data_IF_894527808496
#
_entry.id   IF_894527808496
#
_cell.length_a   1.000
_cell.length_b   1.000
_cell.length_c   1.000
_cell.angle_alpha   90.00
_cell.angle_beta   90.00
_cell.angle_gamma   90.00
#
_symmetry.space_group_name_H-M   'P 1'
#
loop_
_entity.id
_entity.type
_entity.pdbx_description
1 polymer ?
#
# COMPACT_ATOMS: atom_id res chain seq x y z
N UNK A 1 -21.51 1.15 4.48
CA UNK A 1 -20.94 0.30 3.47
C UNK A 1 -19.68 -0.23 3.93
N UNK A 2 -19.46 -0.99 5.35
CA UNK A 2 -18.29 -0.99 6.00
C UNK A 2 -17.75 -2.21 6.81
N UNK A 3 -17.23 -2.89 5.62
CA UNK A 3 -17.28 -4.23 5.64
C UNK A 3 -15.70 -4.71 3.87
N UNK A 4 -15.32 -3.44 4.18
CA UNK A 4 -13.82 -3.91 2.98
C UNK A 4 -12.70 -3.80 4.48
N UNK A 5 -12.07 -5.17 4.67
CA UNK A 5 -10.79 -5.02 5.50
C UNK A 5 -9.71 -4.29 5.35
N UNK A 6 -9.36 -3.92 4.11
CA UNK A 6 -8.88 -3.17 3.00
C UNK A 6 -9.04 -1.79 2.52
N UNK A 7 -8.88 -0.49 2.20
CA UNK A 7 -9.16 0.30 1.63
C UNK A 7 -8.25 0.16 0.24
N UNK A 8 -9.18 0.28 -1.02
CA UNK A 8 -8.74 -0.39 -2.31
C UNK A 8 -7.44 0.50 -2.69
N UNK A 9 -7.26 1.71 -2.27
CA UNK A 9 -5.70 2.36 -2.28
C UNK A 9 -5.18 1.93 -1.64
N UNK A 10 -4.88 1.45 -0.77
CA UNK A 10 -4.27 1.19 0.76
C UNK A 10 -3.35 -0.57 -0.08
N UNK A 11 -4.38 -1.37 -0.30
CA UNK A 11 -4.45 -2.30 -1.03
C UNK A 11 -3.06 -2.46 -1.90
N UNK A 12 -3.49 -1.29 -3.34
CA UNK A 12 -2.78 -1.54 -4.19
C UNK A 12 -1.69 -0.86 -4.45
N UNK A 13 -1.32 -0.16 -3.07
CA UNK A 13 0.02 0.67 -2.79
C UNK A 13 0.63 -0.53 -2.22
N UNK A 14 0.30 -1.17 -1.66
CA UNK A 14 1.17 -2.28 -0.71
C UNK A 14 1.44 -2.69 -1.69
N UNK A 15 0.71 -3.65 -2.60
CA UNK A 15 1.20 -4.70 -3.71
C UNK A 15 1.98 -4.10 -4.82
N UNK A 16 2.22 -2.91 -4.81
CA UNK A 16 3.13 -2.13 -6.32
C UNK A 16 4.37 -1.53 -5.32
N UNK A 17 4.60 -1.07 -3.95
CA UNK A 17 5.70 -1.25 -3.18
C UNK A 17 6.11 -2.65 -3.11
N UNK A 18 5.82 -3.66 -3.14
CA UNK A 18 6.12 -4.96 -2.75
C UNK A 18 7.01 -5.35 -4.14
N UNK A 19 6.08 -5.31 -4.83
CA UNK A 19 6.63 -5.66 -6.48
C UNK A 19 8.01 -4.68 -6.54
N UNK A 20 7.81 -3.19 -6.83
CA UNK A 20 9.10 -2.51 -6.82
C UNK A 20 9.97 -3.42 -5.93
N UNK A 21 9.93 -3.28 -4.41
CA UNK A 21 11.02 -3.86 -4.03
C UNK A 21 11.99 -5.14 -4.75
N UNK A 22 10.64 -6.24 -5.26
CA UNK A 22 11.04 -7.84 -5.08
C UNK A 22 12.08 -7.12 -7.00
N UNK A 23 11.52 -6.31 -7.68
CA UNK A 23 12.53 -6.03 -8.89
C UNK A 23 13.61 -5.74 -8.72
N UNK A 24 13.88 -4.39 -7.81
CA UNK A 24 14.96 -3.57 -7.09
C UNK A 24 16.20 -5.11 -6.93
N UNK A 25 15.56 -6.02 -6.11
CA UNK A 25 16.38 -6.89 -5.25
C UNK A 25 16.91 -8.11 -6.03
N UNK A 26 15.48 -8.41 -6.86
CA UNK A 26 16.16 -9.45 -7.86
C UNK A 26 17.00 -9.18 -8.96
N UNK A 27 16.65 -7.65 -9.37
CA UNK A 27 17.56 -6.74 -10.25
C UNK A 27 18.89 -6.93 -9.88
N UNK A 28 19.77 -6.40 -8.56
CA UNK A 28 20.61 -6.24 -8.16
C UNK A 28 21.36 -7.50 -8.16
N UNK A 29 20.55 -8.49 -7.37
CA UNK A 29 21.47 -10.24 -7.40
C UNK A 29 21.98 -10.47 -8.74
N UNK A 30 21.08 -9.75 -9.96
CA UNK A 30 21.78 -10.55 -11.20
C UNK A 30 22.94 -10.10 -11.53
N UNK A 31 23.28 -8.99 -11.00
CA UNK A 31 25.17 -8.34 -11.12
C UNK A 31 26.02 -9.25 -10.22
N UNK A 32 25.47 -10.10 -9.19
CA UNK A 32 26.97 -10.88 -8.78
C UNK A 32 27.52 -12.25 -9.40
N UNK A 33 26.50 -13.01 -10.26
CA UNK A 33 26.54 -14.05 -9.92
C UNK A 33 25.92 -15.34 -11.06
N UNK A 34 26.76 -16.65 -11.41
CA UNK A 34 25.94 -17.34 -12.77
C UNK A 34 26.66 -18.60 -12.82
N UNK A 35 25.56 -19.37 -11.97
CA UNK A 35 25.54 -21.02 -11.95
C UNK A 35 24.33 -21.45 -11.42
N UNK A 36 24.50 -23.01 -11.58
CA UNK A 36 22.76 -23.43 -11.08
C UNK A 36 22.89 -23.77 -9.50
N UNK A 37 23.91 -23.61 -8.95
CA UNK A 37 23.96 -23.24 -7.52
C UNK A 37 22.82 -22.28 -6.79
N UNK A 38 23.09 -21.07 -7.54
CA UNK A 38 23.26 -19.80 -7.40
C UNK A 38 21.86 -19.90 -7.68
N UNK A 39 20.70 -20.53 -8.44
CA UNK A 39 19.15 -19.86 -8.84
C UNK A 39 18.86 -20.61 -7.97
N UNK A 40 19.14 -21.98 -6.85
CA UNK A 40 18.31 -22.49 -5.53
C UNK A 40 18.94 -21.31 -4.62
N UNK A 41 19.67 -20.51 -4.77
CA UNK A 41 20.06 -19.70 -3.70
C UNK A 41 19.06 -18.23 -3.78
N UNK A 42 18.83 -17.55 -5.42
CA UNK A 42 18.55 -16.74 -5.89
C UNK A 42 16.73 -16.80 -5.27
N UNK A 43 16.15 -18.45 -5.59
CA UNK A 43 15.11 -18.57 -5.27
C UNK A 43 14.30 -18.25 -3.87
N UNK A 44 16.00 -18.83 -2.68
CA UNK A 44 15.65 -18.70 -1.31
C UNK A 44 15.41 -17.48 -0.85
N UNK A 45 16.79 -16.48 -1.55
CA UNK A 45 16.65 -14.80 -1.69
C UNK A 45 15.29 -14.69 -1.73
N UNK A 46 14.92 -14.43 -2.73
CA UNK A 46 13.54 -13.95 -3.13
C UNK A 46 12.57 -14.39 -2.60
N UNK A 47 12.10 -15.55 -1.88
CA UNK A 47 11.37 -16.21 -1.59
C UNK A 47 11.14 -15.60 0.52
N UNK A 48 12.65 -15.42 0.71
CA UNK A 48 12.89 -14.69 1.85
C UNK A 48 12.66 -13.05 1.94
N UNK A 49 13.11 -12.75 1.38
CA UNK A 49 12.65 -10.90 0.68
C UNK A 49 11.52 -10.95 0.57
N UNK A 50 10.08 -11.62 -0.07
CA UNK A 50 9.11 -11.46 -0.09
C UNK A 50 8.27 -11.96 1.45
N UNK A 51 8.93 -13.02 1.95
CA UNK A 51 8.31 -13.23 3.27
C UNK A 51 8.43 -12.06 4.20
N UNK A 52 9.61 -11.49 3.95
CA UNK A 52 10.08 -10.16 5.00
C UNK A 52 9.64 -9.19 4.75
N UNK A 53 9.20 -8.50 3.41
CA UNK A 53 8.06 -7.54 2.99
C UNK A 53 6.90 -7.65 3.35
N UNK A 54 6.11 -8.60 3.14
CA UNK A 54 4.74 -8.94 3.63
C UNK A 54 4.63 -8.75 5.13
N UNK A 55 5.87 -9.13 5.84
CA UNK A 55 5.74 -9.08 7.32
C UNK A 55 5.96 -7.73 7.69
N UNK A 56 6.76 -6.62 6.84
CA UNK A 56 6.92 -5.17 7.22
C UNK A 56 5.70 -4.62 6.85
N UNK A 57 5.25 -4.92 5.55
CA UNK A 57 3.47 -4.24 5.51
C UNK A 57 2.52 -4.39 6.40
N UNK A 58 2.62 -5.96 6.97
CA UNK A 58 1.47 -6.10 7.65
C UNK A 58 1.77 -5.28 9.46
N UNK A 59 3.22 -4.91 9.75
CA UNK A 59 3.25 -4.13 10.68
C UNK A 59 3.01 -2.57 10.39
N UNK A 60 3.48 -2.26 9.39
CA UNK A 60 3.28 -1.03 8.85
C UNK A 60 1.13 -0.62 8.71
N UNK A 61 0.89 -1.50 8.24
CA UNK A 61 -0.55 -1.65 8.54
C UNK A 61 -1.39 -1.27 9.43
N UNK A 62 -0.78 -1.94 10.68
CA UNK A 62 -1.35 -2.10 12.30
C UNK A 62 -0.78 -1.08 12.74
N UNK A 63 0.27 -0.56 12.42
CA UNK A 63 0.78 0.76 13.20
C UNK A 63 -0.34 2.36 12.29
N UNK A 64 -0.43 1.98 10.76
CA UNK A 64 -1.61 3.49 9.75
C UNK A 64 -2.44 3.30 10.99
N UNK A 65 -3.16 1.98 11.22
CA UNK A 65 -4.50 2.15 12.13
C UNK A 65 -4.42 2.51 12.90
N UNK A 66 -3.67 2.11 14.15
CA UNK A 66 -3.38 3.16 15.33
C UNK A 66 -3.17 4.36 15.13
N UNK A 67 -2.29 4.78 14.66
CA UNK A 67 -2.34 6.24 14.17
C UNK A 67 -3.13 7.08 13.95
N UNK A 68 -3.69 6.41 12.85
CA UNK A 68 -5.10 7.05 12.53
C UNK A 68 -5.66 7.27 13.08
N UNK A 69 -6.35 6.24 13.66
CA UNK A 69 -7.83 6.20 15.03
C UNK A 69 -7.01 7.31 16.36
N UNK A 70 -5.67 7.39 16.49
CA UNK A 70 -5.17 7.93 17.72
C UNK A 70 -5.34 9.57 16.97
N UNK A 71 -4.96 9.78 15.89
CA UNK A 71 -4.96 11.31 15.10
C UNK A 71 -6.38 11.98 15.17
N UNK A 72 -7.43 10.77 14.70
CA UNK A 72 -8.77 10.72 14.74
C UNK A 72 -9.78 11.16 16.19
N UNK A 73 -9.07 10.55 17.52
CA UNK A 73 -9.48 10.74 18.59
C UNK A 73 -8.83 11.92 19.22
N UNK A 74 -7.61 12.44 18.73
CA UNK A 74 -7.04 13.46 19.31
C UNK A 74 -7.82 14.87 18.73
N UNK A 75 -8.05 14.57 17.34
CA UNK A 75 -8.87 16.26 16.76
C UNK A 75 -10.41 15.92 17.34
N UNK A 76 -10.91 14.72 17.42
CA UNK A 76 -12.13 14.75 18.14
C UNK A 76 -12.23 16.00 19.43
N UNK A 77 -11.32 15.01 20.45
CA UNK A 77 -11.23 15.75 21.62
C UNK A 77 -11.13 17.72 21.60
N UNK A 78 -10.27 17.61 20.77
CA UNK A 78 -9.91 18.93 20.62
C UNK A 78 -10.89 19.96 19.66
N UNK A 79 -11.66 19.41 19.24
CA UNK A 79 -12.79 20.07 18.38
C UNK A 79 -13.97 20.36 19.12
N UNK A 80 -14.57 19.00 20.58
CA UNK A 80 -15.24 19.08 21.69
C UNK A 80 -14.66 20.63 22.54
N UNK A 81 -13.21 20.75 22.80
CA UNK A 81 -12.63 21.50 23.70
C UNK A 81 -12.77 22.57 23.54
N UNK A 82 -12.61 23.09 22.32
CA UNK A 82 -12.78 24.29 21.21
C UNK A 82 -14.28 25.16 21.14
N UNK A 83 -14.40 26.03 21.03
CA UNK A 83 -15.46 26.88 20.63
C UNK A 83 -15.24 28.26 19.92
N UNK A 84 -16.15 28.47 18.86
CA UNK A 84 -15.61 29.41 17.97
C UNK A 84 -14.62 28.93 16.79
N UNK A 85 -14.40 29.98 16.75
CA UNK A 85 -13.66 30.85 15.00
C UNK A 85 -12.24 28.91 15.22
N UNK A 86 -11.75 28.90 16.64
CA UNK A 86 -10.69 27.62 16.63
C UNK A 86 -11.07 26.15 16.17
N UNK A 87 -12.39 26.06 16.57
CA UNK A 87 -13.05 24.69 16.45
C UNK A 87 -13.70 24.64 14.94
N UNK A 88 -14.37 25.69 14.55
CA UNK A 88 -14.37 25.68 13.00
C UNK A 88 -12.95 25.62 11.95
N UNK A 89 -12.54 25.65 12.20
CA UNK A 89 -10.57 25.97 11.45
C UNK A 89 -10.17 24.43 11.95
N UNK A 90 -10.09 23.90 13.02
CA UNK A 90 -9.93 22.67 13.34
C UNK A 90 -10.56 21.42 12.26
N UNK A 91 -11.89 21.37 12.08
CA UNK A 91 -12.99 20.92 11.38
C UNK A 91 -13.04 20.96 9.60
N UNK A 92 -12.57 22.82 9.70
CA UNK A 92 -12.29 22.98 8.06
C UNK A 92 -11.13 22.28 7.77
N UNK A 93 -10.20 22.38 8.41
CA UNK A 93 -8.76 21.44 7.71
C UNK A 93 -9.02 20.17 7.53
N UNK A 94 -9.84 19.41 8.33
CA UNK A 94 -9.92 17.84 8.20
C UNK A 94 -10.97 17.72 6.99
N UNK A 95 -11.62 18.68 6.47
CA UNK A 95 -12.60 18.37 5.53
C UNK A 95 -11.66 19.19 4.19
N UNK A 96 -10.73 19.58 3.89
CA UNK A 96 -9.63 20.44 3.61
C UNK A 96 -10.46 20.98 2.56
N UNK A 97 -10.47 20.59 1.12
CA UNK A 97 -11.46 21.56 -0.42
C UNK A 97 -12.65 21.83 -0.02
N UNK A 98 -13.54 20.63 0.99
CA UNK A 98 -14.95 20.47 0.63
C UNK A 98 -15.46 21.40 2.16
N UNK A 99 -14.33 22.04 2.99
CA UNK A 99 -15.06 23.38 3.81
C UNK A 99 -15.56 24.67 3.01
N UNK A 100 -15.19 24.71 2.09
CA UNK A 100 -15.44 26.35 1.56
C UNK A 100 -16.97 26.05 1.15
N UNK A 101 -17.46 24.97 0.90
CA UNK A 101 -19.15 25.10 0.90
C UNK A 101 -20.26 25.46 2.05
N UNK A 102 -19.40 24.99 3.00
CA UNK A 102 -19.93 25.05 5.19
C UNK A 102 -19.31 26.59 4.99
N UNK A 103 -20.74 27.24 5.51
CA UNK A 103 -20.66 28.47 6.10
C UNK A 103 -20.24 28.42 8.15
N UNK A 104 -19.77 29.14 8.66
CA UNK A 104 -19.32 29.19 10.16
C UNK A 104 -20.76 28.53 10.86
N UNK A 105 -21.71 28.54 10.81
CA UNK A 105 -23.24 27.72 10.94
C UNK A 105 -23.43 26.26 10.80
N UNK A 106 -22.99 25.91 9.74
CA UNK A 106 -22.61 24.41 9.76
C UNK A 106 -21.67 23.75 10.46
N UNK A 107 -20.20 24.22 10.57
CA UNK A 107 -19.56 23.95 11.15
C UNK A 107 -19.54 23.99 12.62
N UNK A 108 -20.35 25.24 13.14
CA UNK A 108 -20.69 25.04 14.41
C UNK A 108 -21.77 23.90 14.46
N UNK A 109 -22.61 24.00 14.05
CA UNK A 109 -23.46 22.42 14.25
C UNK A 109 -23.11 21.56 13.74
N UNK A 110 -21.70 21.12 13.12
CA UNK A 110 -20.94 19.83 13.42
C UNK A 110 -20.40 19.49 14.66
N UNK A 111 -19.61 21.05 15.00
CA UNK A 111 -19.29 20.83 16.56
C UNK A 111 -20.43 20.13 17.64
N UNK A 112 -21.47 21.10 17.34
CA UNK A 112 -22.17 20.32 18.43
C UNK A 112 -23.32 19.26 18.23
N UNK A 113 -22.66 18.77 16.80
CA UNK A 113 -23.96 17.19 17.19
C UNK A 113 -22.33 16.20 17.37
N UNK A 114 -21.10 16.88 17.25
CA UNK A 114 -19.82 15.97 18.00
C UNK A 114 -20.34 16.57 19.23
N UNK A 115 -20.29 17.34 19.99
CA UNK A 115 -20.18 17.56 21.45
C UNK A 115 -21.39 16.45 22.14
N UNK A 116 -22.88 16.39 21.71
CA UNK A 116 -23.69 15.83 21.89
C UNK A 116 -23.64 14.12 21.81
N UNK A 117 -22.38 13.40 21.41
CA UNK A 117 -22.26 12.45 21.33
C UNK A 117 -21.61 11.92 22.70
N UNK A 118 -21.53 11.16 23.18
CA UNK A 118 -20.61 10.39 24.19
C UNK A 118 -19.43 10.23 23.68
N UNK A 119 -18.61 10.03 24.40
CA UNK A 119 -17.06 9.97 24.74
C UNK A 119 -17.05 8.04 24.10
N UNK A 120 -17.64 7.58 24.68
CA UNK A 120 -17.97 6.01 23.78
C UNK A 120 -17.78 5.82 22.16
N UNK A 121 -18.26 7.15 21.37
CA UNK A 121 -18.02 7.08 20.18
C UNK A 121 -16.96 7.75 19.85
N UNK A 122 -16.08 7.89 20.28
CA UNK A 122 -14.95 8.24 19.94
C UNK A 122 -13.73 7.11 19.37
N UNK A 123 -13.05 7.59 18.34
CA UNK A 123 -12.17 6.19 17.80
C UNK A 123 -11.25 5.39 18.91
N UNK A 124 -11.81 4.11 19.00
CA UNK A 124 -10.96 3.41 19.73
C UNK A 124 -9.21 3.65 19.76
N UNK A 125 -8.54 3.97 20.49
CA UNK A 125 -7.02 3.94 20.14
C UNK A 125 -6.14 2.83 20.69
N UNK A 126 -6.87 1.61 20.74
CA UNK A 126 -6.04 0.04 21.07
C UNK A 126 -5.73 -0.58 20.06
N UNK A 127 -5.09 -1.73 19.67
CA UNK A 127 -5.00 -2.73 19.11
C UNK A 127 -6.74 -3.54 18.94
N UNK A 128 -7.11 -3.85 18.07
CA UNK A 128 -7.96 -4.47 17.58
C UNK A 128 -7.64 -5.60 17.32
N UNK A 129 -8.65 -6.69 16.97
CA UNK A 129 -9.09 -8.26 16.28
C UNK A 129 -8.43 -8.04 15.17
N UNK A 130 -9.63 -7.21 14.58
CA UNK A 130 -9.74 -6.39 13.28
C UNK A 130 -8.27 -6.13 12.71
N UNK A 131 -7.60 -5.16 12.99
CA UNK A 131 -6.45 -4.78 12.43
C UNK A 131 -5.10 -5.89 12.73
N UNK A 132 -5.25 -6.94 13.25
CA UNK A 132 -4.40 -8.60 13.23
C UNK A 132 -5.33 -8.90 12.15
N UNK A 133 -6.53 -9.15 11.75
CA UNK A 133 -7.02 -10.04 10.96
C UNK A 133 -6.82 -9.58 9.45
N UNK A 134 -6.74 -7.65 9.47
CA UNK A 134 -6.55 -6.91 7.91
C UNK A 134 -4.52 -7.25 7.95
N UNK A 135 -4.35 -6.93 9.05
CA UNK A 135 -1.96 -6.91 8.84
C UNK A 135 -1.92 -8.65 8.25
N UNK A 136 -3.08 -9.26 8.75
CA UNK A 136 -2.90 -11.09 8.25
C UNK A 136 -2.94 -11.28 6.60
N UNK A 137 -4.01 -10.21 6.03
CA UNK A 137 -4.67 -10.14 5.08
C UNK A 137 -3.84 -9.24 3.92
N UNK A 138 -3.03 -8.27 4.29
CA UNK A 138 -1.80 -7.72 3.70
C UNK A 138 -1.02 -8.48 3.65
N UNK A 139 -0.52 -9.09 4.43
CA UNK A 139 0.38 -10.09 4.74
C UNK A 139 0.39 -11.31 3.35
N UNK A 140 -0.50 -12.10 3.31
CA UNK A 140 -1.00 -12.95 2.10
C UNK A 140 -1.32 -12.44 1.20
N UNK A 141 -1.92 -11.10 1.08
CA UNK A 141 -1.96 -10.69 -0.48
C UNK A 141 -1.04 -10.19 -0.62
N UNK A 142 0.22 -9.24 -0.01
CA UNK A 142 1.54 -9.26 -0.43
C UNK A 142 2.37 -10.44 -0.85
N UNK A 143 2.63 -11.47 -0.07
CA UNK A 143 3.47 -12.48 -0.06
C UNK A 143 2.64 -13.44 -1.69
N UNK A 144 1.27 -13.53 -1.58
CA UNK A 144 0.84 -14.23 -2.95
C UNK A 144 0.95 -12.94 -4.33
N UNK A 145 1.09 -11.66 -4.03
CA UNK A 145 1.42 -11.08 -5.02
C UNK A 145 2.68 -11.05 -5.79
N UNK A 146 3.62 -11.43 -5.05
CA UNK A 146 5.14 -11.21 -5.24
C UNK A 146 5.61 -12.56 -5.61
N UNK A 147 4.67 -14.08 -5.69
CA UNK A 147 5.13 -14.93 -5.66
C UNK A 147 5.30 -15.35 -7.15
N UNK A 148 4.15 -15.11 -7.84
CA UNK A 148 4.44 -15.12 -9.25
C UNK A 148 5.45 -14.75 -10.43
N UNK A 149 6.43 -13.65 -9.84
CA UNK A 149 7.54 -13.01 -10.59
C UNK A 149 8.25 -13.95 -9.67
N UNK A 150 8.47 -15.13 -8.69
CA UNK A 150 9.50 -16.01 -8.36
C UNK A 150 9.02 -17.37 -9.19
N UNK A 151 8.38 -17.83 -9.48
CA UNK A 151 8.01 -18.86 -10.55
C UNK A 151 8.60 -19.44 -11.07
N UNK A 152 9.39 -18.66 -11.75
CA UNK A 152 10.30 -19.08 -13.41
C UNK A 152 11.70 -19.22 -12.91
N UNK A 153 11.76 -19.22 -10.92
CA UNK A 153 13.03 -19.68 -11.00
C UNK A 153 13.21 -21.30 -10.52
N UNK A 154 11.83 -21.47 -10.38
CA UNK A 154 11.27 -23.10 -10.17
C UNK A 154 11.30 -24.11 -11.12
N UNK A 155 11.10 -23.50 -12.85
CA UNK A 155 11.74 -23.79 -13.47
C UNK A 155 12.52 -23.72 -14.49
N UNK A 156 13.10 -22.45 -14.46
CA UNK A 156 14.34 -22.62 -14.99
C UNK A 156 15.70 -22.78 -14.65
N UNK A 157 16.63 -23.90 -15.33
CA UNK A 157 18.07 -24.07 -14.15
C UNK A 157 18.88 -23.08 -14.93
N UNK A 158 18.61 -22.32 -15.69
CA UNK A 158 19.50 -20.92 -16.25
C UNK A 158 19.12 -19.55 -15.51
N UNK A 159 19.83 -18.87 -14.64
CA UNK A 159 19.46 -17.56 -14.32
C UNK A 159 19.12 -16.73 -15.64
N UNK A 160 19.37 -16.34 -16.47
CA UNK A 160 19.26 -14.97 -17.48
C UNK A 160 18.13 -15.45 -17.78
N UNK A 161 17.11 -16.59 -18.43
CA UNK A 161 15.86 -16.71 -18.64
C UNK A 161 15.13 -17.20 -17.86
N UNK A 162 15.28 -17.27 -16.41
CA UNK A 162 14.51 -16.99 -15.24
C UNK A 162 14.26 -15.66 -14.74
N UNK A 163 15.12 -14.78 -14.82
CA UNK A 163 14.94 -13.52 -14.75
C UNK A 163 14.16 -12.88 -15.61
N UNK A 164 14.07 -12.56 -17.24
CA UNK A 164 13.72 -12.23 -18.13
C UNK A 164 12.08 -12.66 -18.31
N UNK A 165 11.87 -14.17 -18.14
CA UNK A 165 10.51 -14.34 -17.55
C UNK A 165 9.83 -13.97 -16.70
N UNK A 166 10.15 -13.71 -15.41
CA UNK A 166 10.17 -13.05 -13.78
C UNK A 166 10.03 -11.44 -14.03
N UNK A 167 10.36 -10.62 -14.97
CA UNK A 167 10.20 -9.17 -15.32
C UNK A 167 8.94 -9.02 -16.24
N UNK A 168 8.76 -10.05 -16.98
CA UNK A 168 7.54 -9.77 -17.95
C UNK A 168 6.61 -10.23 -16.81
N UNK A 169 6.78 -10.79 -16.17
CA UNK A 169 5.31 -11.43 -15.06
C UNK A 169 5.10 -10.14 -14.30
N UNK A 170 5.86 -9.54 -13.92
CA UNK A 170 6.12 -8.42 -12.93
C UNK A 170 5.58 -7.14 -13.50
N UNK A 171 5.58 -6.57 -14.87
CA UNK A 171 5.27 -5.98 -15.66
C UNK A 171 3.90 -5.94 -15.56
N UNK A 172 3.55 -7.14 -16.10
CA UNK A 172 2.36 -7.54 -16.40
C UNK A 172 1.21 -7.33 -15.11
N UNK A 173 2.02 -8.04 -13.96
CA UNK A 173 0.67 -7.50 -12.87
C UNK A 173 0.77 -6.20 -12.41
N UNK A 174 2.01 -5.39 -12.96
CA UNK A 174 1.96 -4.05 -12.48
C UNK A 174 1.10 -2.94 -13.60
N UNK A 175 0.76 -4.01 -14.92
CA UNK A 175 -0.41 -3.39 -15.87
C UNK A 175 -1.57 -3.69 -14.95
N UNK A 176 -1.73 -4.71 -14.73
CA UNK A 176 -3.35 -5.32 -14.45
C UNK A 176 -3.17 -4.24 -12.86
N UNK A 177 -2.46 -4.30 -12.13
CA UNK A 177 -2.56 -3.32 -11.14
C UNK A 177 -2.88 -2.15 -11.40
N UNK A 178 -2.45 -1.54 -12.19
CA UNK A 178 -2.90 -0.14 -12.51
C UNK A 178 -3.82 0.36 -13.25
N UNK A 179 -4.13 -0.70 -14.01
CA UNK A 179 -5.79 -0.94 -14.57
C UNK A 179 -6.74 -0.86 -13.23
N UNK A 180 -6.76 -2.13 -12.38
CA UNK A 180 -7.53 -1.67 -11.29
C UNK A 180 -7.67 -0.60 -10.29
N UNK A 181 -5.99 -0.01 -10.29
CA UNK A 181 -6.06 1.48 -9.70
C UNK A 181 -6.88 2.74 -10.51
N UNK A 182 -6.85 2.71 -11.58
CA UNK A 182 -6.83 4.23 -12.21
C UNK A 182 -8.75 3.66 -12.22
N UNK A 183 -9.25 2.43 -12.77
CA UNK A 183 -10.94 2.04 -12.55
C UNK A 183 -11.63 2.82 -11.15
N UNK A 184 -10.75 2.39 -9.53
CA UNK A 184 -11.06 2.99 -8.58
C UNK A 184 -10.85 4.33 -8.75
N UNK A 185 -9.73 5.07 -8.94
CA UNK A 185 -9.56 6.41 -8.79
C UNK A 185 -10.57 7.29 -9.36
N UNK A 186 -11.70 6.83 -10.60
CA UNK A 186 -11.74 7.11 -11.42
C UNK A 186 -11.22 7.71 -12.63
N UNK A 187 -10.08 7.52 -12.81
CA UNK A 187 -9.19 7.78 -14.11
C UNK A 187 -9.46 7.19 -14.72
N UNK A 188 -8.95 7.45 -16.33
CA UNK A 188 -8.64 6.73 -17.62
C UNK A 188 -7.72 5.38 -17.22
N UNK A 189 -8.14 4.29 -16.99
CA UNK A 189 -7.88 2.88 -16.48
C UNK A 189 -6.60 2.49 -17.37
N UNK A 190 -6.79 2.57 -18.87
CA UNK A 190 -5.78 2.00 -19.05
C UNK A 190 -4.81 3.08 -19.87
N UNK A 191 -4.99 4.44 -19.03
CA UNK A 191 -3.15 5.26 -19.13
C UNK A 191 -3.01 4.85 -17.97
N UNK A 192 -3.61 4.77 -16.58
CA UNK A 192 -3.22 4.27 -15.39
C UNK A 192 -2.58 2.64 -15.82
N UNK A 193 -2.80 1.96 -16.15
CA UNK A 193 -2.09 0.87 -16.34
C UNK A 193 -0.58 0.56 -17.50
N UNK A 194 -0.76 1.81 -18.06
CA UNK A 194 0.43 1.53 -18.86
C UNK A 194 1.69 2.63 -18.24
N UNK A 195 1.16 3.92 -17.62
CA UNK A 195 2.03 4.54 -16.73
C UNK A 195 2.70 3.36 -16.00
N UNK A 196 1.67 2.48 -15.11
CA UNK A 196 2.23 1.46 -14.37
C UNK A 196 3.10 0.71 -14.70
N UNK A 197 3.05 0.03 -16.05
CA UNK A 197 3.92 -0.67 -16.72
C UNK A 197 4.97 -0.29 -17.03
N UNK A 198 5.35 1.27 -17.48
CA UNK A 198 6.16 1.79 -17.65
C UNK A 198 6.92 2.24 -17.07
N UNK A 199 6.75 2.68 -15.58
CA UNK A 199 8.00 2.95 -14.64
C UNK A 199 8.08 1.02 -13.65
N UNK A 200 7.27 0.17 -13.95
CA UNK A 200 8.58 -1.61 -13.92
C UNK A 200 9.06 -1.65 -15.18
N UNK A 201 8.85 -1.28 -16.38
CA UNK A 201 9.96 -1.20 -17.12
C UNK A 201 11.01 -0.50 -16.90
N UNK A 202 10.79 0.89 -16.57
CA UNK A 202 11.73 2.20 -16.74
C UNK A 202 12.69 1.21 -15.20
N UNK A 203 11.97 0.63 -13.80
CA UNK A 203 13.16 0.28 -12.95
C UNK A 203 13.61 -1.29 -13.68
N UNK A 204 13.25 -1.62 -14.92
CA UNK A 204 14.21 -2.89 -15.23
C UNK A 204 15.13 -1.98 -15.94
N UNK A 205 14.97 -1.42 -16.64
CA UNK A 205 16.35 -0.59 -17.55
C UNK A 205 17.02 0.06 -16.19
N UNK A 206 16.66 0.35 -15.19
CA UNK A 206 18.42 0.73 -14.70
C UNK A 206 18.69 -0.27 -14.07
N UNK A 207 17.46 -1.18 -13.48
CA UNK A 207 18.74 -2.17 -12.65
C UNK A 207 19.41 -3.08 -14.21
N UNK A 208 18.99 -3.09 -15.10
CA UNK A 208 19.99 -3.46 -16.39
C UNK A 208 21.58 -2.27 -16.43
N UNK A 209 21.00 -1.47 -16.62
CA UNK A 209 22.08 -0.62 -16.88
C UNK A 209 23.50 -0.76 -15.16
N UNK A 210 23.00 -0.50 -14.27
CA UNK A 210 23.59 -1.00 -13.09
C UNK A 210 24.47 -2.09 -13.18
N UNK A 211 24.32 -3.38 -13.83
CA UNK A 211 25.14 -4.02 -14.21
C UNK A 211 24.42 -5.40 -14.08
N UNK A 212 23.03 -5.42 -13.96
CA UNK A 212 22.05 -6.59 -13.98
C UNK A 212 22.21 -7.11 -15.28
#
# INVERSE_FOLDING_TARGET
MENRILDPIDRNSEILFGLFMVLSFTGTLSVATAGQKEVREMLIAALGCNLAWGFVDAVMYVLRNLVTRARQARLWREVIAASGEPAHDLIAQELGPLSSALGPSDLERTRQWMVAQSLHRAPATGLTRQDLLGAFSVFLLVFASTFPPVLPFLFFSEVRPAMRVSAVIGIAMMFLCGYGWGRYAGLQPWRAAFVMAALGAGIQLVIIALGG
#
